data_IF_973458425585
#
_entry.id   IF_973458425585
#
_cell.length_a   1.000
_cell.length_b   1.000
_cell.length_c   1.000
_cell.angle_alpha   90.00
_cell.angle_beta   90.00
_cell.angle_gamma   90.00
#
_symmetry.space_group_name_H-M   'P 1'
#
loop_
_entity.id
_entity.type
_entity.pdbx_description
1 polymer ?
#
# COMPACT_ATOMS: atom_id res chain seq x y z
N UNK A 1 14.05 13.02 9.37
CA UNK A 1 15.37 12.25 10.10
C UNK A 1 16.85 12.58 10.25
N UNK A 2 17.29 12.76 8.89
CA UNK A 2 18.50 13.48 8.42
C UNK A 2 18.80 14.47 9.75
N UNK A 3 17.78 15.63 9.45
CA UNK A 3 17.77 16.85 10.50
C UNK A 3 17.79 16.68 11.88
N UNK A 4 17.06 15.85 12.56
CA UNK A 4 16.65 15.01 13.92
C UNK A 4 17.75 14.62 14.82
N UNK A 5 18.65 13.96 13.21
CA UNK A 5 20.00 13.31 13.96
C UNK A 5 21.10 13.71 13.59
N UNK A 6 21.89 14.94 13.73
CA UNK A 6 23.06 15.26 12.64
C UNK A 6 24.26 14.51 12.77
N UNK A 7 24.52 14.14 14.05
CA UNK A 7 25.34 13.39 14.42
C UNK A 7 25.36 11.61 14.29
N UNK A 8 24.29 11.52 13.87
CA UNK A 8 23.94 10.03 13.24
C UNK A 8 23.61 8.95 14.74
N UNK A 9 23.43 7.87 14.35
CA UNK A 9 22.46 7.14 15.05
C UNK A 9 24.19 6.51 16.02
N UNK A 10 24.27 6.60 17.32
CA UNK A 10 25.65 5.73 17.84
C UNK A 10 25.71 4.27 18.18
N UNK A 11 25.84 3.66 17.91
CA UNK A 11 25.83 2.07 17.97
C UNK A 11 27.43 1.55 17.93
N UNK A 12 27.45 0.63 19.20
CA UNK A 12 28.97 0.20 19.53
C UNK A 12 30.27 1.10 19.21
N UNK A 13 30.15 1.83 19.65
CA UNK A 13 31.44 3.30 18.86
C UNK A 13 31.78 3.59 17.56
N UNK A 14 30.60 3.00 16.71
CA UNK A 14 30.48 3.53 15.48
C UNK A 14 29.16 4.31 15.30
N UNK A 15 29.71 5.53 14.56
CA UNK A 15 28.68 6.72 14.13
C UNK A 15 28.07 5.94 12.52
N UNK A 16 26.86 5.47 12.90
CA UNK A 16 25.77 5.70 11.61
C UNK A 16 25.32 6.37 11.24
N UNK A 17 25.57 6.89 10.43
CA UNK A 17 24.51 8.25 8.91
C UNK A 17 23.53 7.30 8.73
N UNK A 18 22.53 8.09 8.75
CA UNK A 18 21.07 8.02 8.72
C UNK A 18 21.10 8.62 6.88
N UNK A 19 21.23 7.09 6.00
CA UNK A 19 20.86 7.42 4.66
C UNK A 19 19.13 7.70 3.86
N UNK A 20 19.08 9.28 3.72
CA UNK A 20 17.60 8.91 3.66
C UNK A 20 17.08 8.56 2.60
N UNK A 21 17.59 8.09 1.17
CA UNK A 21 17.42 7.56 -0.02
C UNK A 21 16.61 6.54 0.24
N UNK A 22 17.02 5.81 1.04
CA UNK A 22 15.91 4.38 1.51
C UNK A 22 14.60 4.64 1.78
N UNK A 23 14.54 5.27 2.66
CA UNK A 23 13.25 6.17 3.38
C UNK A 23 12.59 6.67 2.24
N UNK A 24 13.40 7.59 1.41
CA UNK A 24 12.49 7.94 0.54
C UNK A 24 11.76 6.76 -0.56
N UNK A 25 12.30 5.89 -1.08
CA UNK A 25 12.26 5.01 -1.96
C UNK A 25 10.55 4.51 -1.07
N UNK A 26 11.25 3.81 0.13
CA UNK A 26 9.54 2.82 0.75
C UNK A 26 8.78 3.62 0.54
N UNK A 27 8.90 5.34 0.75
CA UNK A 27 7.69 6.01 1.39
C UNK A 27 7.09 6.02 -0.67
N UNK A 28 7.91 6.34 -1.33
CA UNK A 28 7.30 6.06 -3.01
C UNK A 28 6.56 5.29 -2.87
N UNK A 29 7.33 3.91 -2.82
CA UNK A 29 6.74 2.90 -2.95
C UNK A 29 5.05 2.35 -2.46
N UNK A 30 5.37 2.90 -1.10
CA UNK A 30 4.18 2.96 0.08
C UNK A 30 2.62 3.67 -0.84
N UNK A 31 3.18 4.85 -1.13
CA UNK A 31 1.86 6.11 -1.48
C UNK A 31 1.31 5.66 -2.42
N UNK A 32 2.52 4.78 -4.17
CA UNK A 32 1.52 4.64 -4.96
C UNK A 32 0.86 3.21 -5.18
N UNK A 33 1.47 1.97 -3.69
CA UNK A 33 1.12 0.95 -3.69
C UNK A 33 -0.81 1.35 -3.53
N UNK A 34 -0.74 1.91 -2.28
CA UNK A 34 -2.32 2.70 -1.42
C UNK A 34 -3.17 3.48 -2.78
N UNK A 35 -2.53 4.13 -3.85
CA UNK A 35 -3.41 4.50 -4.80
C UNK A 35 -3.51 4.02 -5.58
N UNK A 36 -3.06 2.53 -5.66
CA UNK A 36 -3.42 1.41 -6.57
C UNK A 36 -4.20 0.40 -6.11
N UNK A 37 -4.17 0.27 -4.99
CA UNK A 37 -4.09 -0.78 -4.09
C UNK A 37 -4.13 -2.43 -4.98
N UNK A 38 -2.46 -2.06 -5.33
CA UNK A 38 -1.38 -3.38 -5.09
C UNK A 38 0.01 -3.21 -4.72
N UNK A 39 0.12 -4.60 -4.37
CA UNK A 39 1.47 -4.80 -3.16
C UNK A 39 2.70 -4.90 -4.09
N UNK A 40 2.31 -5.35 -5.51
CA UNK A 40 3.31 -5.27 -6.89
C UNK A 40 3.98 -4.04 -6.75
N UNK A 41 3.48 -2.93 -6.24
CA UNK A 41 4.55 -1.91 -6.25
C UNK A 41 5.70 -1.66 -5.23
N UNK A 42 5.79 -2.47 -4.06
CA UNK A 42 6.71 -3.05 -3.68
C UNK A 42 7.71 -3.65 -4.08
N UNK A 43 7.28 -4.59 -4.71
CA UNK A 43 8.44 -5.51 -5.45
C UNK A 43 8.89 -4.73 -6.73
N UNK A 44 8.13 -3.89 -7.56
CA UNK A 44 9.24 -2.85 -8.77
C UNK A 44 10.22 -2.12 -8.67
N UNK A 45 9.95 -0.96 -7.01
CA UNK A 45 10.34 -0.22 -6.52
C UNK A 45 11.80 -1.51 -6.23
N UNK A 46 11.41 -2.41 -5.11
CA UNK A 46 12.61 -3.65 -4.77
C UNK A 46 13.69 -3.74 -6.06
N UNK A 47 12.88 -4.37 -7.02
CA UNK A 47 13.71 -4.89 -8.39
C UNK A 47 14.72 -3.63 -9.16
N UNK A 48 13.47 -2.22 -9.10
CA UNK A 48 14.39 -0.99 -9.69
C UNK A 48 15.37 -0.93 -8.71
N UNK A 49 15.54 -0.87 -7.39
CA UNK A 49 16.66 -0.46 -6.75
C UNK A 49 17.47 -1.48 -6.55
N UNK A 50 17.35 -2.75 -6.85
CA UNK A 50 18.64 -3.94 -7.04
C UNK A 50 19.37 -3.67 -5.62
N UNK A 51 18.91 -3.58 -4.76
CA UNK A 51 19.29 -3.87 -3.20
C UNK A 51 18.13 -4.45 -2.43
N UNK A 52 18.29 -5.83 -1.76
CA UNK A 52 17.82 -6.95 -0.85
C UNK A 52 17.31 -5.98 0.42
N UNK A 53 18.45 -5.40 0.81
CA UNK A 53 18.50 -5.29 2.09
C UNK A 53 17.16 -4.52 3.20
N UNK A 54 16.40 -3.93 2.37
CA UNK A 54 15.22 -3.06 2.62
C UNK A 54 13.61 -3.73 1.81
N UNK A 55 13.86 -4.98 1.63
CA UNK A 55 12.68 -5.60 1.04
C UNK A 55 11.37 -5.66 1.77
N UNK A 56 11.94 -6.29 3.43
CA UNK A 56 10.93 -6.71 4.72
C UNK A 56 9.79 -5.06 5.07
N UNK A 57 10.76 -4.21 5.58
CA UNK A 57 10.60 -3.15 6.02
C UNK A 57 9.45 -2.47 4.82
N UNK A 58 9.56 -2.57 3.53
CA UNK A 58 9.05 -1.82 2.40
C UNK A 58 7.97 -2.60 1.92
N UNK A 59 7.86 -3.67 2.10
CA UNK A 59 6.83 -4.98 1.89
C UNK A 59 5.78 -4.24 3.52
N UNK A 60 5.98 -4.03 4.32
CA UNK A 60 4.99 -4.13 5.57
C UNK A 60 4.49 -2.50 5.52
N UNK A 61 5.70 -1.60 4.86
CA UNK A 61 4.85 -0.34 4.60
C UNK A 61 3.53 -0.39 3.80
N UNK A 62 4.13 -1.00 2.74
CA UNK A 62 2.85 -1.10 1.15
C UNK A 62 1.57 -1.37 1.48
N UNK A 63 1.56 -3.17 2.49
CA UNK A 63 0.63 -3.36 2.85
C UNK A 63 -0.20 -2.88 3.82
N UNK A 64 0.19 -1.79 5.23
CA UNK A 64 -0.36 -0.77 5.96
C UNK A 64 -1.11 0.26 4.79
N UNK A 65 -0.03 0.85 4.29
CA UNK A 65 -1.14 1.47 3.36
C UNK A 65 -2.27 0.97 2.43
N UNK A 66 -1.92 -0.03 1.81
CA UNK A 66 -2.96 -0.69 1.00
C UNK A 66 -4.28 -0.90 2.19
N UNK A 67 -4.09 -1.39 3.23
CA UNK A 67 -5.17 -1.68 4.06
C UNK A 67 -6.02 -0.76 4.44
N UNK A 68 -5.05 0.81 5.02
CA UNK A 68 -5.81 2.05 5.12
C UNK A 68 -6.37 2.31 4.25
N UNK A 69 -6.06 2.59 2.68
CA UNK A 69 -6.65 3.04 1.90
C UNK A 69 -8.12 2.30 0.98
N UNK A 70 -8.00 1.40 1.41
CA UNK A 70 -8.91 0.18 1.18
C UNK A 70 -9.95 0.42 2.15
N UNK A 71 -9.62 1.11 3.21
CA UNK A 71 -10.74 1.00 4.01
C UNK A 71 -11.48 2.60 3.97
N UNK A 72 -10.30 3.32 3.59
CA UNK A 72 -11.26 5.11 3.12
C UNK A 72 -11.84 5.12 2.08
N UNK A 73 -11.32 4.45 0.74
CA UNK A 73 -11.67 5.32 -0.73
C UNK A 73 -11.46 3.89 -1.63
N UNK A 74 -12.27 3.79 -2.98
CA UNK A 74 -12.14 3.00 -3.61
C UNK A 74 -10.63 3.28 -4.55
N UNK A 75 -9.83 2.05 -5.17
CA UNK A 75 -9.01 2.51 -5.55
C UNK A 75 -8.85 3.45 -6.68
N UNK A 76 -7.80 4.19 -7.08
CA UNK A 76 -7.49 5.18 -8.31
C UNK A 76 -8.49 4.94 -9.43
N UNK A 77 -8.21 3.53 -10.26
CA UNK A 77 -9.04 2.80 -11.38
C UNK A 77 -10.36 2.72 -10.91
N UNK A 78 -10.53 2.36 -9.97
CA UNK A 78 -12.28 2.38 -10.00
C UNK A 78 -12.87 3.63 -9.39
N UNK A 79 -12.62 4.92 -9.10
CA UNK A 79 -12.97 6.21 -8.78
C UNK A 79 -12.97 7.02 -10.43
N UNK A 80 -11.78 6.61 -11.43
CA UNK A 80 -11.99 6.57 -12.66
C UNK A 80 -12.80 5.92 -13.78
N UNK A 81 -13.36 4.53 -13.27
CA UNK A 81 -14.13 4.27 -14.36
C UNK A 81 -15.67 4.87 -13.52
N UNK A 82 -15.84 5.02 -12.51
CA UNK A 82 -17.42 5.42 -11.62
C UNK A 82 -17.40 6.87 -12.36
N UNK A 83 -16.24 7.95 -12.53
CA UNK A 83 -16.57 9.11 -12.97
C UNK A 83 -16.37 9.19 -14.30
N UNK A 84 -16.34 8.26 -15.13
CA UNK A 84 -16.32 8.16 -16.59
C UNK A 84 -18.01 7.35 -17.16
N UNK A 85 -18.26 6.83 -16.69
CA UNK A 85 -19.35 5.95 -15.89
C UNK A 85 -19.32 4.77 -17.93
N UNK A 86 -18.17 4.25 -17.47
CA UNK A 86 -18.02 2.76 -18.24
C UNK A 86 -18.80 2.13 -17.74
N UNK A 87 -19.69 1.17 -18.56
CA UNK A 87 -20.26 -0.07 -18.67
C UNK A 87 -19.17 -1.33 -18.17
N UNK A 88 -18.63 -1.20 -16.58
CA UNK A 88 -18.14 -2.76 -16.04
C UNK A 88 -19.40 -3.40 -15.27
N UNK A 89 -18.84 -4.60 -15.29
CA UNK A 89 -19.52 -5.27 -14.16
C UNK A 89 -19.13 -5.49 -13.53
N UNK A 90 -20.15 -4.85 -12.07
CA UNK A 90 -19.72 -4.23 -10.91
C UNK A 90 -18.65 -5.93 -10.33
N UNK A 91 -17.78 -5.93 -9.61
CA UNK A 91 -17.20 -7.09 -8.67
C UNK A 91 -18.47 -7.85 -8.06
N UNK A 92 -18.61 -9.09 -8.47
CA UNK A 92 -19.41 -9.93 -7.53
C UNK A 92 -18.42 -10.36 -6.07
N UNK A 93 -18.54 -9.39 -5.44
CA UNK A 93 -18.40 -9.34 -3.95
C UNK A 93 -18.81 -10.53 -3.08
N UNK A 94 -17.93 -11.99 -2.67
CA UNK A 94 -19.37 -12.58 -2.05
C UNK A 94 -19.65 -12.04 -0.79
N UNK A 95 -19.81 -10.77 -0.37
CA UNK A 95 -20.07 -10.01 0.73
C UNK A 95 -21.84 -10.06 -0.04
N UNK A 96 -21.51 -9.51 -1.43
CA UNK A 96 -23.29 -9.09 -1.71
C UNK A 96 -23.71 -10.40 -1.70
N UNK A 97 -23.21 -11.19 -2.33
CA UNK A 97 -23.97 -12.65 -2.54
C UNK A 97 -24.54 -12.90 -0.90
N UNK A 98 -23.38 -12.87 -0.17
CA UNK A 98 -24.21 -13.11 1.31
C UNK A 98 -25.21 -12.68 1.75
N UNK A 99 -25.72 -11.41 1.28
CA UNK A 99 -26.79 -10.30 1.97
C UNK A 99 -27.71 -10.91 1.29
N UNK A 100 -27.64 -10.77 -0.19
CA UNK A 100 -28.73 -11.87 -1.11
C UNK A 100 -29.69 -12.85 -0.44
N UNK A 101 -28.34 -13.91 0.04
CA UNK A 101 -28.72 -15.33 0.41
C UNK A 101 -29.32 -15.05 1.97
N UNK A 102 -29.03 -13.67 2.73
CA UNK A 102 -29.80 -13.41 3.93
C UNK A 102 -31.31 -12.86 3.93
N UNK A 103 -31.58 -12.32 2.91
CA UNK A 103 -33.05 -11.36 2.61
C UNK A 103 -34.12 -12.70 2.29
N UNK A 104 -33.48 -13.96 1.31
CA UNK A 104 -34.32 -15.19 0.87
C UNK A 104 -34.96 -15.93 2.60
N UNK A 105 -33.64 -15.67 3.05
CA UNK A 105 -33.96 -16.58 4.57
C UNK A 105 -34.97 -15.94 5.34
N UNK A 106 -35.05 -14.50 5.92
CA UNK A 106 -35.85 -13.98 6.78
C UNK A 106 -37.31 -13.63 6.46
N UNK A 107 -37.88 -14.40 5.14
CA UNK A 107 -39.27 -14.32 5.06
C UNK A 107 -39.85 -15.38 4.62
N UNK A 108 -39.94 -16.31 5.34
CA UNK A 108 -40.30 -17.92 5.50
C UNK A 108 -40.17 -18.11 7.27
#
# INVERSE_FOLDING_TARGET
MAMLFPDGILFDDIIYKILPGGYAVIGAAALTGAVSHTVSTAVICFELTGQIAHILPMMVAVILANMVAQSLQPSLYDSIIQVKKLPYLPDLGWNQLRSGHQLELVQT
#
